data_IF_035151142065
#
_entry.id   IF_035151142065
#
_cell.length_a   1.000
_cell.length_b   1.000
_cell.length_c   1.000
_cell.angle_alpha   90.00
_cell.angle_beta   90.00
_cell.angle_gamma   90.00
#
_symmetry.space_group_name_H-M   'P 1'
#
loop_
_entity.id
_entity.type
_entity.pdbx_description
1 polymer ?
#
# COMPACT_ATOMS: atom_id res chain seq x y z
N UNK A 1 -7.57 9.55 -3.63
CA UNK A 1 -8.69 8.77 -4.43
C UNK A 1 -7.87 7.30 -4.68
N UNK A 2 -8.14 6.17 -4.48
CA UNK A 2 -7.97 5.05 -4.31
C UNK A 2 -7.68 4.56 -5.87
N UNK A 3 -7.56 3.13 -6.22
CA UNK A 3 -8.27 2.40 -7.20
C UNK A 3 -8.48 2.08 -7.23
N UNK A 4 -10.22 1.28 -8.11
CA UNK A 4 -10.70 0.67 -7.58
C UNK A 4 -10.35 -1.20 -7.47
N UNK A 5 -11.12 -1.49 -6.52
CA UNK A 5 -10.97 -3.22 -5.75
C UNK A 5 -10.42 -4.01 -6.72
N UNK A 6 -10.70 -4.29 -7.85
CA UNK A 6 -9.98 -4.81 -9.52
C UNK A 6 -8.89 -4.64 -9.36
N UNK A 7 -8.61 -2.92 -9.65
CA UNK A 7 -7.41 -2.71 -9.40
C UNK A 7 -6.32 -3.12 -8.99
N UNK A 8 -6.63 -2.39 -7.83
CA UNK A 8 -5.61 -3.06 -6.53
C UNK A 8 -5.39 -4.86 -6.96
N UNK A 9 -6.57 -5.43 -6.54
CA UNK A 9 -6.24 -7.02 -6.52
C UNK A 9 -5.54 -7.34 -7.79
N UNK A 10 -5.64 -6.60 -9.06
CA UNK A 10 -4.43 -6.83 -10.87
C UNK A 10 -3.08 -6.43 -10.25
N UNK A 11 -2.92 -5.68 -10.04
CA UNK A 11 -1.97 -5.03 -9.25
C UNK A 11 -0.81 -5.67 -7.76
N UNK A 12 -1.55 -6.10 -7.17
CA UNK A 12 -1.45 -7.05 -6.10
C UNK A 12 -1.15 -8.79 -6.32
N UNK A 13 -2.00 -9.26 -7.21
CA UNK A 13 -1.69 -10.64 -8.18
C UNK A 13 -0.28 -10.15 -8.71
N UNK A 14 0.11 -9.17 -10.11
CA UNK A 14 1.73 -9.30 -9.77
C UNK A 14 2.65 -9.17 -8.90
N UNK A 15 2.77 -8.75 -7.89
CA UNK A 15 3.68 -8.19 -6.92
C UNK A 15 3.63 -9.97 -5.84
N UNK A 16 2.59 -10.91 -5.77
CA UNK A 16 2.27 -12.11 -5.54
C UNK A 16 3.10 -13.17 -6.36
N UNK A 17 3.19 -12.38 -8.10
CA UNK A 17 3.96 -13.55 -8.47
C UNK A 17 4.86 -12.92 -8.71
N UNK A 18 5.63 -12.02 -8.56
CA UNK A 18 6.74 -11.74 -8.03
C UNK A 18 7.77 -12.31 -7.52
N UNK A 19 7.05 -12.03 -5.52
CA UNK A 19 7.41 -12.91 -4.67
C UNK A 19 7.35 -13.83 -4.64
N UNK A 20 6.93 -14.88 -5.56
CA UNK A 20 7.10 -16.79 -5.39
C UNK A 20 8.33 -16.94 -6.78
N UNK A 21 8.42 -16.10 -7.20
CA UNK A 21 9.60 -16.01 -8.59
C UNK A 21 11.16 -16.40 -7.98
N UNK A 22 11.05 -15.12 -6.37
CA UNK A 22 12.00 -14.54 -6.09
C UNK A 22 12.21 -15.17 -5.11
N UNK A 23 11.47 -15.98 -3.87
CA UNK A 23 11.09 -16.88 -3.23
C UNK A 23 11.39 -15.79 -1.87
N UNK A 24 10.45 -15.10 -2.22
CA UNK A 24 10.02 -13.79 -0.56
C UNK A 24 8.82 -13.89 -0.22
N UNK A 25 9.08 -14.08 1.33
CA UNK A 25 8.04 -14.24 2.26
C UNK A 25 7.32 -12.56 2.53
N UNK A 26 8.02 -11.93 2.32
CA UNK A 26 6.91 -10.47 2.99
C UNK A 26 7.99 -9.56 2.07
N UNK A 27 6.90 -8.73 1.63
CA UNK A 27 7.08 -7.25 0.65
C UNK A 27 7.13 -6.38 1.44
N UNK A 28 7.81 -5.30 1.73
CA UNK A 28 7.76 -3.95 2.16
C UNK A 28 7.43 -2.96 1.36
N UNK A 29 6.57 -1.85 1.00
CA UNK A 29 6.57 -1.18 0.18
C UNK A 29 6.69 0.51 1.06
N UNK A 30 7.49 0.87 0.78
CA UNK A 30 8.04 2.12 1.41
C UNK A 30 8.30 3.70 0.52
N UNK A 31 8.53 3.17 -0.30
CA UNK A 31 8.89 4.01 -1.76
C UNK A 31 6.94 4.93 -2.34
N UNK A 32 7.14 6.07 -2.00
CA UNK A 32 5.53 6.74 -2.19
C UNK A 32 5.09 6.42 -3.54
N UNK A 33 6.09 6.21 -4.57
CA UNK A 33 5.74 5.89 -5.64
C UNK A 33 5.03 4.79 -6.24
N UNK A 34 5.86 3.65 -5.15
CA UNK A 34 5.41 2.25 -5.63
C UNK A 34 3.64 2.29 -4.88
N UNK A 35 3.95 2.84 -3.74
CA UNK A 35 2.74 2.45 -2.73
C UNK A 35 1.12 3.45 -3.45
N UNK A 36 1.84 4.52 -4.68
CA UNK A 36 0.43 5.20 -5.13
C UNK A 36 0.77 3.86 -6.19
N UNK A 37 1.17 3.76 -6.91
CA UNK A 37 1.09 2.80 -8.09
C UNK A 37 -0.27 1.49 -7.62
N UNK A 38 0.88 1.15 -6.52
CA UNK A 38 -0.48 -0.24 -5.99
C UNK A 38 -1.67 0.06 -5.35
N UNK A 39 -1.92 1.38 -4.72
CA UNK A 39 -2.64 1.73 -3.92
C UNK A 39 -3.65 2.48 -4.43
N UNK A 40 -3.10 3.76 -5.34
CA UNK A 40 -3.82 4.94 -5.76
C UNK A 40 -3.60 6.01 -4.56
N UNK A 41 -3.86 5.59 -3.64
CA UNK A 41 -3.72 6.38 -2.33
C UNK A 41 -2.37 6.93 -2.53
N UNK A 42 -2.28 8.98 -1.52
CA UNK A 42 -0.73 9.10 -1.60
C UNK A 42 -0.65 9.69 -0.01
N UNK A 43 0.38 8.34 0.13
CA UNK A 43 1.42 8.44 1.76
C UNK A 43 1.96 9.48 2.09
N UNK A 44 1.28 10.63 1.91
CA UNK A 44 1.98 12.30 2.65
C UNK A 44 1.09 13.18 2.95
N UNK A 45 1.64 13.40 4.02
CA UNK A 45 0.85 15.06 4.66
C UNK A 45 1.24 16.21 4.14
N UNK A 46 2.20 16.20 3.35
CA UNK A 46 2.92 17.53 3.01
C UNK A 46 3.47 17.06 1.49
N UNK A 47 3.05 17.94 0.79
CA UNK A 47 4.12 17.70 -0.91
C UNK A 47 5.51 18.32 -0.76
N UNK A 48 5.93 18.85 0.28
CA UNK A 48 7.43 18.86 0.87
C UNK A 48 7.96 18.19 1.86
N UNK A 49 7.06 16.96 2.16
CA UNK A 49 7.97 15.69 3.02
C UNK A 49 8.68 14.71 1.79
N UNK A 50 9.78 14.77 1.85
CA UNK A 50 10.63 13.29 1.36
C UNK A 50 10.38 12.15 1.76
N UNK A 51 9.54 11.65 2.77
CA UNK A 51 9.59 10.31 3.25
C UNK A 51 7.96 10.08 3.29
N UNK A 52 7.35 9.18 2.77
CA UNK A 52 6.09 8.47 2.77
C UNK A 52 5.61 8.69 4.47
N UNK A 53 4.39 9.03 4.73
CA UNK A 53 3.95 8.66 5.94
C UNK A 53 4.05 6.94 6.45
N UNK A 54 3.69 6.07 5.58
CA UNK A 54 2.82 5.11 5.41
C UNK A 54 3.60 3.78 4.52
N UNK A 55 3.76 2.84 5.07
CA UNK A 55 4.39 1.56 4.18
C UNK A 55 2.97 0.80 4.19
N UNK A 56 3.60 -0.20 3.18
CA UNK A 56 2.39 -1.35 2.90
C UNK A 56 2.97 -2.49 2.75
N UNK A 57 3.04 -3.43 4.22
CA UNK A 57 3.65 -4.66 4.19
C UNK A 57 2.84 -5.74 3.31
N UNK A 58 3.19 -6.29 2.19
CA UNK A 58 2.73 -7.63 1.84
C UNK A 58 2.90 -9.17 1.87
N UNK A 59 1.97 -10.02 2.62
CA UNK A 59 1.91 -11.56 2.96
C UNK A 59 1.13 -12.21 1.76
N UNK A 60 1.86 -13.20 2.07
CA UNK A 60 0.95 -14.32 1.48
C UNK A 60 -0.61 -13.88 1.32
N UNK A 61 -1.72 -13.64 2.33
CA UNK A 61 -2.85 -13.55 2.11
C UNK A 61 -3.35 -12.56 2.72
N UNK A 62 -2.51 -11.40 3.51
CA UNK A 62 -2.95 -10.18 4.05
C UNK A 62 -2.19 -9.26 3.44
N UNK A 63 -2.26 -7.90 3.12
CA UNK A 63 -1.92 -6.50 3.29
C UNK A 63 -2.12 -5.28 4.38
N UNK A 64 -1.02 -4.99 4.81
CA UNK A 64 -1.20 -4.13 5.89
C UNK A 64 -0.96 -3.09 5.74
N UNK A 65 -1.86 -1.93 6.29
CA UNK A 65 -0.95 -0.30 6.41
C UNK A 65 0.02 -0.42 7.74
N UNK A 66 1.12 0.18 7.63
CA UNK A 66 2.19 0.26 8.50
C UNK A 66 2.22 1.82 8.52
N UNK A 67 2.04 2.41 9.65
CA UNK A 67 1.83 4.34 9.81
C UNK A 67 1.65 4.28 11.35
N UNK A 68 1.86 5.44 11.45
CA UNK A 68 1.80 6.06 12.93
C UNK A 68 -0.34 6.17 13.65
N UNK A 69 -0.89 5.95 14.43
CA UNK A 69 -1.64 6.20 14.72
C UNK A 69 -2.57 7.00 13.93
N UNK A 70 -2.02 8.38 13.89
CA UNK A 70 -2.64 9.32 13.16
C UNK A 70 -3.11 9.34 11.70
N UNK A 71 -2.04 9.44 11.10
CA UNK A 71 -2.14 8.59 10.04
C UNK A 71 -2.55 7.67 9.50
N UNK A 72 -2.33 5.95 10.02
CA UNK A 72 -3.14 5.31 9.80
C UNK A 72 -4.52 5.64 9.72
N UNK A 73 -5.54 5.99 10.33
CA UNK A 73 -6.67 6.10 10.48
C UNK A 73 -7.32 7.17 9.29
N UNK A 74 -6.21 8.32 8.96
CA UNK A 74 -6.54 9.24 8.34
C UNK A 74 -6.45 8.22 6.68
N UNK A 75 -4.92 7.65 6.13
CA UNK A 75 -5.23 7.25 5.45
C UNK A 75 -6.24 6.09 4.88
N UNK A 76 -6.73 5.16 5.90
CA UNK A 76 -7.76 4.01 5.95
C UNK A 76 -9.30 4.94 5.31
N UNK A 77 -9.41 6.21 6.13
CA UNK A 77 -10.50 7.16 5.56
C UNK A 77 -10.76 7.68 4.05
N UNK A 78 -9.72 8.28 4.38
CA UNK A 78 -9.54 9.36 2.83
C UNK A 78 -8.69 8.69 1.69
N UNK A 79 -8.07 7.78 1.68
CA UNK A 79 -7.08 7.06 0.61
C UNK A 79 -7.90 6.05 -0.07
N UNK A 80 -7.99 4.43 1.35
CA UNK A 80 -7.47 3.21 1.34
C UNK A 80 -9.30 2.92 1.25
N UNK A 81 -9.94 3.51 1.71
CA UNK A 81 -11.62 3.41 2.20
C UNK A 81 -11.81 1.82 1.29
N UNK A 82 -12.08 1.70 -0.05
CA UNK A 82 -12.37 0.99 -0.74
C UNK A 82 -11.49 -0.20 -0.94
N UNK A 83 -10.53 -0.91 -0.17
CA UNK A 83 -9.54 -1.43 -0.19
C UNK A 83 -9.24 -2.67 0.38
N UNK A 84 -8.75 -3.78 0.76
CA UNK A 84 -8.87 -4.73 1.67
C UNK A 84 -7.36 -4.31 2.63
N UNK A 85 -6.93 -3.88 2.60
CA UNK A 85 -5.98 -3.34 3.69
C UNK A 85 -6.21 -3.31 5.11
N UNK A 86 -5.40 -4.03 6.25
CA UNK A 86 -5.74 -4.30 7.33
C UNK A 86 -5.17 -3.21 8.02
#
# INVERSE_FOLDING_TARGET
>A
MSWSKTEFESKLKRVHTFMAERDIDNLVISEPVNFLWLTGGRPYVNMMSSSACASILIKHHKVYLLSNNIEAQRLKVEELSELPVS
#
